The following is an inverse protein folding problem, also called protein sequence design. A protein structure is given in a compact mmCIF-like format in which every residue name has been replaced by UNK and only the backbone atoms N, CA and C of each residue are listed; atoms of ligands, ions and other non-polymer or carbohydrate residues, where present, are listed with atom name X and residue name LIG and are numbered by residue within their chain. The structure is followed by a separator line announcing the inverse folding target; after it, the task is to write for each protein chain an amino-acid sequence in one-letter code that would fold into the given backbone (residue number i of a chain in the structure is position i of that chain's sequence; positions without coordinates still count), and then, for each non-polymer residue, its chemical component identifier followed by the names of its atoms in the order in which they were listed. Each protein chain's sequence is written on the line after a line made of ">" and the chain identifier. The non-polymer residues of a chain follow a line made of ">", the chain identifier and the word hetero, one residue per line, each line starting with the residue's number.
data_IF_583255038031
#
_entry.id   IF_583255038031
#
_cell.length_a   1.000
_cell.length_b   1.000
_cell.length_c   1.000
_cell.angle_alpha   90.00
_cell.angle_beta   90.00
_cell.angle_gamma   90.00
#
_symmetry.space_group_name_H-M   'P 1'
#
loop_
_entity.id
_entity.type
_entity.pdbx_description
1 polymer ?
#
# COMPACT_ATOMS: atom_id res chain seq x y z
N UNK A 1 10.02 -10.94 8.52
CA UNK A 1 10.28 -9.75 7.77
C UNK A 1 9.78 -9.09 9.19
N UNK A 2 10.79 -7.72 9.64
CA UNK A 2 10.22 -7.40 11.00
C UNK A 2 9.14 -6.57 10.67
N UNK A 3 7.93 -6.62 11.69
CA UNK A 3 6.82 -5.92 12.44
C UNK A 3 7.42 -4.44 12.67
N UNK A 4 6.98 -3.58 11.73
CA UNK A 4 6.80 -2.30 12.05
C UNK A 4 6.31 -1.84 13.87
N UNK A 5 6.96 -1.01 14.86
CA UNK A 5 6.94 -1.17 16.40
C UNK A 5 5.82 0.43 16.19
N UNK A 6 5.68 1.45 15.31
CA UNK A 6 5.55 2.54 15.30
C UNK A 6 4.66 2.95 13.79
N UNK A 7 3.38 3.26 13.38
CA UNK A 7 2.97 3.74 12.46
C UNK A 7 2.09 5.32 12.61
N UNK A 8 3.05 5.76 11.52
CA UNK A 8 1.99 6.94 11.37
C UNK A 8 0.87 7.53 10.48
N UNK A 9 -0.33 7.98 10.81
CA UNK A 9 -1.57 8.22 10.10
C UNK A 9 -1.37 9.84 9.25
N UNK A 10 -1.52 9.73 8.09
CA UNK A 10 -1.78 11.20 7.90
C UNK A 10 -2.01 11.97 8.45
N UNK A 11 -2.05 13.37 8.47
CA UNK A 11 -2.84 14.34 8.99
C UNK A 11 -3.99 14.76 9.18
N UNK A 12 -4.98 14.54 9.75
CA UNK A 12 -6.31 15.20 9.49
C UNK A 12 -6.65 16.24 9.04
N UNK A 13 -7.31 16.05 8.12
CA UNK A 13 -7.71 18.37 7.69
C UNK A 13 -8.46 18.89 8.54
N UNK A 14 -9.27 18.34 9.67
CA UNK A 14 -9.42 19.29 10.45
C UNK A 14 -9.14 20.09 11.64
N UNK A 15 -8.09 19.35 11.48
CA UNK A 15 -6.75 20.46 12.60
C UNK A 15 -5.84 21.11 12.08
N UNK A 16 -5.25 21.91 12.80
CA UNK A 16 -3.99 22.89 12.84
C UNK A 16 -2.97 22.90 11.61
N UNK A 17 -3.05 23.06 10.70
CA UNK A 17 -1.80 22.65 10.07
C UNK A 17 -0.32 22.50 10.40
N UNK A 18 0.34 21.48 10.19
CA UNK A 18 1.30 21.56 10.92
C UNK A 18 2.24 22.41 10.66
N UNK A 19 3.62 22.83 11.26
CA UNK A 19 4.87 23.89 10.88
C UNK A 19 5.09 23.49 10.12
N UNK A 20 5.46 22.87 9.02
CA UNK A 20 5.97 22.92 7.81
C UNK A 20 4.75 23.12 6.59
N UNK A 21 3.44 23.70 6.64
CA UNK A 21 3.10 23.44 6.09
C UNK A 21 2.01 25.16 5.98
N UNK A 22 1.44 25.37 5.24
CA UNK A 22 0.81 26.92 5.67
C UNK A 22 -0.48 26.40 5.02
N UNK A 23 -0.57 25.36 4.54
CA UNK A 23 -2.19 24.79 3.72
C UNK A 23 -3.34 24.39 4.66
N UNK A 24 -4.15 25.05 4.14
CA UNK A 24 -5.27 24.39 5.19
C UNK A 24 -5.71 22.85 4.71
N UNK A 25 -5.49 22.52 3.93
CA UNK A 25 -5.73 20.80 3.64
C UNK A 25 -4.04 20.46 2.98
N UNK A 26 -3.46 19.65 3.45
CA UNK A 26 -2.77 18.54 3.03
C UNK A 26 -2.69 17.72 1.92
N UNK A 27 -1.84 18.25 0.80
CA UNK A 27 -1.84 17.74 -0.39
C UNK A 27 -0.34 17.42 -0.80
N UNK A 28 -0.41 16.61 -2.42
CA UNK A 28 0.73 16.82 -2.93
C UNK A 28 2.02 16.71 -2.51
N UNK A 29 2.89 17.49 -2.47
CA UNK A 29 4.08 17.55 -1.81
C UNK A 29 4.14 17.87 -0.42
N UNK A 30 3.38 18.55 0.41
CA UNK A 30 3.34 18.37 1.69
C UNK A 30 3.06 17.14 2.48
N UNK A 31 1.88 16.59 1.69
CA UNK A 31 1.93 14.91 2.34
C UNK A 31 2.97 14.24 1.61
N UNK A 32 3.81 14.53 0.89
CA UNK A 32 5.22 13.79 1.25
C UNK A 32 6.26 13.93 2.23
N UNK A 33 6.22 15.42 2.28
CA UNK A 33 7.22 15.99 3.31
C UNK A 33 6.45 15.78 4.90
N UNK A 34 4.96 15.32 4.92
CA UNK A 34 4.89 15.10 6.36
C UNK A 34 5.35 12.92 6.70
N UNK A 35 5.10 12.50 5.54
CA UNK A 35 5.94 10.98 5.25
C UNK A 35 7.23 10.95 5.66
N UNK A 36 8.10 11.74 4.94
CA UNK A 36 9.60 12.22 5.35
C UNK A 36 9.33 12.52 6.95
N UNK A 37 8.83 13.31 7.40
CA UNK A 37 9.06 13.77 8.55
C UNK A 37 8.49 12.62 10.06
N UNK A 38 7.35 12.15 9.51
CA UNK A 38 7.23 10.69 10.16
C UNK A 38 8.63 10.15 10.61
N UNK A 39 9.22 9.44 9.54
CA UNK A 39 10.31 8.67 9.38
C UNK A 39 11.34 9.14 10.10
N UNK A 40 11.89 10.45 9.57
CA UNK A 40 13.12 11.10 9.97
C UNK A 40 13.02 11.97 11.15
N UNK A 41 11.78 12.19 11.93
CA UNK A 41 12.18 12.79 13.05
C UNK A 41 11.38 12.14 13.75
N UNK A 42 10.13 11.84 13.91
CA UNK A 42 9.22 11.23 14.53
C UNK A 42 9.82 10.07 14.88
N UNK A 43 10.46 8.98 14.20
CA UNK A 43 11.32 7.88 14.17
C UNK A 43 10.23 6.99 13.92
N UNK A 44 9.21 7.35 12.84
CA UNK A 44 8.16 5.80 13.03
C UNK A 44 8.62 5.04 11.68
N UNK A 45 8.82 3.81 12.17
CA UNK A 45 8.85 2.96 11.28
C UNK A 45 8.29 2.57 9.99
N UNK A 46 6.47 2.86 9.88
CA UNK A 46 5.60 2.82 9.06
C UNK A 46 5.12 4.33 9.09
N UNK A 47 4.59 4.62 7.63
CA UNK A 47 3.71 5.30 7.17
C UNK A 47 1.99 4.95 6.77
N UNK A 48 1.22 4.82 6.65
CA UNK A 48 -0.08 4.81 6.22
C UNK A 48 -0.22 5.80 5.16
N UNK A 49 -0.29 5.35 4.19
CA UNK A 49 -0.86 6.44 2.77
C UNK A 49 -1.71 6.24 2.58
N UNK A 50 -3.04 7.35 3.01
CA UNK A 50 -4.21 7.23 2.85
C UNK A 50 -4.46 7.53 1.68
N UNK A 51 -5.13 6.15 0.79
CA UNK A 51 -5.81 6.47 -0.35
C UNK A 51 -7.50 6.84 -0.63
N UNK A 52 -7.94 6.86 0.36
CA UNK A 52 -9.54 7.28 0.66
C UNK A 52 -9.54 8.83 0.81
N UNK A 53 -11.01 8.87 0.12
CA UNK A 53 -11.82 10.64 0.65
C UNK A 53 -10.52 11.73 -0.17
N UNK A 54 -9.92 11.17 -0.79
CA UNK A 54 -8.69 11.85 -1.15
C UNK A 54 -8.00 12.33 -2.54
N UNK A 55 -7.55 12.92 -3.44
CA UNK A 55 -6.54 12.87 -4.65
C UNK A 55 -5.58 12.33 -3.91
N UNK A 56 -5.22 11.09 -4.48
CA UNK A 56 -4.02 10.29 -3.78
C UNK A 56 -2.93 10.66 -5.11
N UNK A 57 -1.45 11.07 -4.19
CA UNK A 57 0.13 11.07 -4.97
C UNK A 57 0.47 9.27 -5.27
N UNK A 58 0.40 9.59 -6.56
CA UNK A 58 0.70 7.80 -7.21
C UNK A 58 2.22 8.34 -7.23
N UNK A 59 2.51 8.86 -7.36
CA UNK A 59 4.14 9.25 -6.90
C UNK A 59 4.90 9.38 -5.72
N UNK A 60 4.38 8.87 -5.10
CA UNK A 60 4.73 9.29 -3.42
C UNK A 60 6.50 8.42 -3.13
N UNK A 61 6.85 7.61 -3.86
CA UNK A 61 7.47 6.82 -3.65
C UNK A 61 8.81 7.54 -3.85
N UNK A 62 8.31 7.81 -5.55
CA UNK A 62 9.30 8.56 -6.29
C UNK A 62 9.86 10.19 -5.84
N UNK A 63 8.87 10.48 -5.36
CA UNK A 63 8.71 12.10 -4.50
C UNK A 63 9.97 11.97 -3.25
N UNK A 64 9.80 10.72 -2.71
CA UNK A 64 10.52 10.38 -0.99
C UNK A 64 12.05 10.17 -1.78
N UNK A 65 12.09 9.41 -2.76
CA UNK A 65 13.79 9.14 -3.17
C UNK A 65 14.43 10.22 -3.49
N UNK A 66 13.54 10.79 -4.37
CA UNK A 66 14.35 11.88 -5.43
C UNK A 66 14.50 13.24 -4.38
N UNK A 67 13.98 13.61 -3.25
CA UNK A 67 13.79 15.00 -2.50
C UNK A 67 14.85 14.43 -1.19
N UNK A 68 14.86 12.88 -0.60
CA UNK A 68 15.61 12.98 0.27
C UNK A 68 16.01 11.90 -0.05
N UNK A 69 17.22 11.46 -1.08
CA UNK A 69 17.60 10.37 -1.30
C UNK A 69 19.15 9.63 -0.29
N UNK A 70 19.57 10.62 0.41
CA UNK A 70 20.50 10.45 1.18
C UNK A 70 19.68 9.37 2.35
N UNK A 71 18.55 9.66 2.96
CA UNK A 71 18.31 9.62 3.79
C UNK A 71 17.65 8.09 3.57
N UNK A 72 16.69 7.90 2.36
CA UNK A 72 16.66 6.57 2.08
C UNK A 72 17.45 5.73 1.20
N UNK A 73 18.86 5.88 1.05
CA UNK A 73 19.54 5.02 1.13
C UNK A 73 20.50 4.61 2.44
N UNK A 74 20.13 5.54 3.25
CA UNK A 74 20.54 4.17 4.53
C UNK A 74 19.32 3.47 5.69
N UNK A 75 18.22 3.92 5.24
CA UNK A 75 16.78 3.99 5.61
C UNK A 75 15.92 3.16 4.66
N UNK A 76 16.16 1.75 3.97
CA UNK A 76 15.81 1.61 2.89
C UNK A 76 14.17 0.93 3.16
N UNK A 77 13.61 1.84 2.34
CA UNK A 77 11.64 1.28 2.13
C UNK A 77 11.85 0.31 1.95
N UNK A 78 10.85 -0.31 2.28
CA UNK A 78 10.75 -2.08 1.98
C UNK A 78 11.40 -2.80 2.93
N UNK A 79 12.16 -2.86 3.92
CA UNK A 79 13.33 -3.42 4.68
C UNK A 79 13.43 -3.08 6.14
N UNK A 80 13.67 -1.48 5.76
CA UNK A 80 13.64 -0.50 6.99
C UNK A 80 12.38 -0.11 7.24
N UNK A 81 12.08 0.82 6.83
CA UNK A 81 10.52 1.70 6.77
C UNK A 81 9.85 0.65 6.09
N UNK A 82 8.51 0.74 6.28
CA UNK A 82 7.26 0.71 5.06
C UNK A 82 6.40 1.64 4.96
N UNK A 83 6.06 1.84 3.72
CA UNK A 83 4.74 2.62 3.46
C UNK A 83 3.30 1.55 3.39
N UNK A 84 2.43 1.41 4.13
CA UNK A 84 1.17 1.22 3.84
C UNK A 84 -0.01 1.49 3.04
N UNK A 85 -0.30 1.40 1.76
CA UNK A 85 -1.79 1.91 1.37
C UNK A 85 -2.86 1.36 2.25
N UNK A 86 -3.64 2.86 2.68
CA UNK A 86 -5.35 2.50 2.91
C UNK A 86 -5.93 2.37 1.35
N UNK A 87 -6.37 1.58 1.66
CA UNK A 87 -7.16 1.85 -0.43
C UNK A 87 -8.71 1.35 0.44
N UNK A 88 -9.75 2.62 -0.58
CA UNK A 88 -10.88 2.45 -0.37
C UNK A 88 -11.93 1.25 -0.33
N UNK A 89 -12.98 0.64 0.72
CA UNK A 89 -13.51 -0.14 0.64
C UNK A 89 -14.60 -0.42 -0.61
N UNK A 90 -14.42 -0.96 -1.72
CA UNK A 90 -15.55 -1.09 -1.86
C UNK A 90 -16.88 -1.52 -2.07
N UNK A 91 -17.18 -2.13 -0.70
CA UNK A 91 -18.27 -2.59 -0.54
C UNK A 91 -18.86 -1.19 0.37
N UNK A 92 -18.26 -0.35 0.72
CA UNK A 92 -18.61 0.99 1.54
C UNK A 92 -18.97 1.96 1.00
N UNK A 93 -17.71 2.13 0.04
CA UNK A 93 -17.25 3.32 -0.70
C UNK A 93 -17.52 3.38 -2.32
N UNK A 94 -18.82 3.10 -2.59
CA UNK A 94 -19.34 2.79 -3.96
C UNK A 94 -18.74 3.73 -5.08
N UNK A 95 -18.58 5.00 -4.64
CA UNK A 95 -17.80 6.20 -5.74
C UNK A 95 -16.71 6.19 -6.08
N UNK A 96 -15.93 5.49 -4.84
CA UNK A 96 -14.38 5.62 -5.28
C UNK A 96 -13.81 4.21 -5.53
N UNK A 97 -14.60 3.41 -5.61
CA UNK A 97 -14.35 1.67 -6.10
C UNK A 97 -13.07 1.65 -6.63
N UNK A 98 -13.00 2.01 -7.39
CA UNK A 98 -12.48 2.11 -8.45
C UNK A 98 -10.66 2.58 -8.54
N UNK A 99 -10.73 3.51 -7.49
CA UNK A 99 -9.63 3.81 -7.29
C UNK A 99 -8.31 3.04 -6.23
N UNK A 100 -9.22 2.26 -5.50
CA UNK A 100 -8.53 0.62 -5.39
C UNK A 100 -7.89 0.08 -6.65
N UNK A 101 -8.83 -0.14 -7.45
CA UNK A 101 -7.88 -0.93 -8.43
C UNK A 101 -6.57 0.01 -8.99
N UNK A 102 -6.72 1.28 -9.17
CA UNK A 102 -5.66 1.75 -9.51
C UNK A 102 -3.99 1.90 -9.10
N UNK A 103 -4.60 1.81 -7.38
CA UNK A 103 -3.72 2.09 -6.33
C UNK A 103 -2.84 0.84 -6.54
N UNK A 104 -3.73 -0.34 -6.78
CA UNK A 104 -2.89 -2.04 -6.84
C UNK A 104 -1.95 -1.96 -8.26
N UNK A 105 -2.65 -1.20 -9.17
CA UNK A 105 -1.74 -1.41 -10.38
C UNK A 105 -0.85 -0.70 -10.07
N UNK A 106 -0.46 0.37 -9.49
CA UNK A 106 0.57 1.27 -9.03
C UNK A 106 2.01 0.33 -8.64
N UNK A 107 1.67 -0.83 -7.57
CA UNK A 107 2.82 -1.28 -7.12
C UNK A 107 3.53 -1.91 -8.09
N UNK A 108 3.61 -2.51 -9.20
CA UNK A 108 4.81 -2.87 -9.50
C UNK A 108 5.51 -1.79 -10.39
N UNK A 109 4.88 -0.92 -10.93
CA UNK A 109 5.92 0.00 -11.30
C UNK A 109 6.78 1.04 -10.20
N UNK A 110 5.96 0.89 -8.43
CA UNK A 110 6.69 1.45 -7.66
C UNK A 110 7.76 0.49 -7.44
N UNK A 111 7.73 -0.56 -7.41
CA UNK A 111 8.86 -1.45 -7.60
C UNK A 111 9.96 -1.36 -8.26
N UNK A 112 9.43 -1.45 -9.58
CA UNK A 112 10.70 -0.72 -10.75
C UNK A 112 11.25 0.00 -10.05
N UNK A 113 10.17 1.06 -9.99
CA UNK A 113 11.61 2.22 -9.51
C UNK A 113 12.13 1.97 -8.00
N UNK A 114 11.71 1.60 -7.11
CA UNK A 114 12.84 1.13 -6.21
C UNK A 114 14.09 -0.09 -6.42
N UNK A 115 13.34 -0.56 -7.29
CA UNK A 115 14.91 -1.54 -8.15
C UNK A 115 15.85 -0.74 -8.85
N UNK A 116 15.58 0.09 -9.36
CA UNK A 116 16.46 1.70 -9.77
C UNK A 116 17.19 1.89 -9.08
N UNK A 117 16.34 2.47 -8.12
CA UNK A 117 17.13 3.38 -6.79
C UNK A 117 18.09 2.13 -6.26
N UNK A 118 17.69 1.14 -5.67
CA UNK A 118 18.56 0.54 -4.79
C UNK A 118 19.72 -0.62 -5.19
N UNK A 119 19.12 -1.07 -6.36
CA UNK A 119 19.64 -2.01 -7.48
C UNK A 119 19.75 -2.96 -6.89
N UNK A 120 18.61 -3.47 -5.93
CA UNK A 120 17.76 -4.90 -5.15
C UNK A 120 16.76 -4.98 -5.46
N UNK A 121 16.00 -6.06 -5.83
CA UNK A 121 14.33 -6.40 -5.43
C UNK A 121 14.12 -6.02 -3.90
N UNK A 122 13.60 -4.87 -3.79
CA UNK A 122 13.13 -4.77 -2.78
C UNK A 122 11.77 -3.89 -2.96
N UNK A 123 10.80 -4.44 -2.32
CA UNK A 123 9.37 -3.99 -2.78
C UNK A 123 8.91 -2.88 -1.55
N UNK A 124 8.62 -1.79 -1.76
CA UNK A 124 8.59 -0.61 -1.00
C UNK A 124 7.45 -0.37 -0.58
N UNK A 125 6.33 -0.91 -1.29
CA UNK A 125 5.26 -1.28 -1.11
C UNK A 125 5.01 -3.03 -1.38
N UNK A 126 3.84 -3.18 -0.74
CA UNK A 126 3.89 -4.66 -0.06
C UNK A 126 2.51 -4.98 0.44
N UNK A 127 1.80 -4.27 1.06
CA UNK A 127 0.68 -4.91 2.24
C UNK A 127 -0.49 -3.36 2.24
N UNK A 128 -1.07 -3.62 1.98
CA UNK A 128 -2.43 -2.75 2.09
C UNK A 128 -3.60 -3.22 2.93
N UNK A 129 -4.20 -1.68 3.61
CA UNK A 129 -4.97 -1.78 4.51
C UNK A 129 -6.28 -1.94 3.99
N UNK A 130 -7.24 -3.08 4.15
CA UNK A 130 -8.80 -2.58 3.47
C UNK A 130 -9.32 -2.42 5.14
N UNK A 131 -9.81 -0.89 4.68
CA UNK A 131 -10.88 -0.55 6.37
C UNK A 131 -12.32 -1.06 6.26
N UNK A 132 -13.05 -0.93 7.26
CA UNK A 132 -14.27 -1.44 7.67
C UNK A 132 -14.50 -3.14 6.89
N UNK A 133 -13.27 -3.58 7.09
CA UNK A 133 -13.95 -5.18 6.79
C UNK A 133 -14.81 -6.09 7.62
N UNK A 134 -15.51 -6.58 7.21
CA UNK A 134 -16.25 -7.65 7.20
C UNK A 134 -16.73 -8.95 7.51
N UNK A 135 -15.90 -9.50 6.03
CA UNK A 135 -15.96 -10.59 5.86
C UNK A 135 -14.94 -10.78 4.96
N UNK A 136 -14.47 -12.59 4.98
CA UNK A 136 -13.20 -13.12 4.21
C UNK A 136 -12.89 -12.97 2.69
N UNK A 137 -14.32 -12.85 2.26
CA UNK A 137 -14.35 -12.81 1.25
C UNK A 137 -13.72 -11.25 0.15
N UNK A 138 -14.30 -10.43 1.26
CA UNK A 138 -13.39 -9.13 1.17
C UNK A 138 -12.09 -8.74 0.73
N UNK A 139 -11.79 -9.51 1.84
CA UNK A 139 -10.14 -9.35 1.96
C UNK A 139 -9.82 -10.32 0.86
N UNK A 140 -10.27 -11.45 0.02
CA UNK A 140 -9.42 -12.33 -0.59
C UNK A 140 -9.82 -11.81 -2.07
N UNK A 141 -11.08 -10.74 -2.35
CA UNK A 141 -11.19 -10.31 -3.61
C UNK A 141 -10.14 -9.65 -3.89
N UNK A 142 -9.25 -8.52 -3.12
CA UNK A 142 -8.14 -7.78 -2.88
C UNK A 142 -7.02 -8.41 -3.63
N UNK A 143 -6.54 -9.75 -2.67
CA UNK A 143 -5.67 -10.43 -3.04
C UNK A 143 -5.68 -11.21 -3.74
N UNK A 144 -6.64 -11.36 -4.65
CA UNK A 144 -7.08 -12.57 -5.65
C UNK A 144 -6.82 -11.55 -6.79
N UNK A 145 -7.40 -10.36 -7.17
CA UNK A 145 -7.32 -9.66 -7.81
C UNK A 145 -5.98 -8.71 -8.16
N UNK A 146 -5.17 -8.63 -7.22
CA UNK A 146 -3.91 -8.45 -7.78
C UNK A 146 -2.93 -9.69 -7.97
N UNK A 147 -2.83 -10.80 -7.63
CA UNK A 147 -2.63 -11.93 -8.07
C UNK A 147 -3.16 -11.87 -9.65
N UNK A 148 -3.83 -11.96 -9.81
CA UNK A 148 -4.60 -12.30 -11.25
C UNK A 148 -4.77 -11.60 -12.17
N UNK A 149 -4.91 -10.15 -12.01
CA UNK A 149 -5.57 -9.13 -12.61
C UNK A 149 -4.14 -8.09 -12.70
N UNK A 150 -3.33 -7.66 -11.42
CA UNK A 150 -2.40 -7.02 -11.86
C UNK A 150 -1.03 -7.81 -11.95
N UNK A 151 -1.35 -8.86 -11.39
CA UNK A 151 0.49 -9.31 -11.93
C UNK A 151 0.47 -10.50 -12.99
N UNK A 152 -0.73 -11.33 -12.99
CA UNK A 152 -0.97 -12.26 -13.72
C UNK A 152 -1.68 -12.09 -15.13
N UNK A 153 -1.88 -10.82 -15.53
CA UNK A 153 -1.61 -10.04 -17.07
C UNK A 153 0.06 -10.30 -17.64
N UNK A 154 0.87 -10.44 -16.91
CA UNK A 154 2.33 -10.23 -17.57
C UNK A 154 1.86 -11.63 -18.17
N UNK A 155 1.57 -12.81 -18.11
CA UNK A 155 1.72 -14.29 -18.94
C UNK A 155 1.05 -13.99 -19.44
N UNK A 156 0.33 -12.69 -20.55
CA UNK A 156 -0.92 -12.81 -21.53
C UNK A 156 -0.43 -11.78 -22.50
N UNK A 157 -0.38 -12.55 -23.59
CA UNK A 157 -0.20 -11.64 -25.09
C UNK A 157 -1.21 -10.94 -25.19
N UNK A 158 -1.49 -9.37 -26.02
CA UNK A 158 -1.76 -8.57 -26.18
C UNK A 158 -3.42 -8.70 -27.48
N UNK A 159 -2.32 -9.79 -28.44
CA UNK A 159 -3.11 -10.30 -29.63
C UNK A 159 -2.24 -11.98 -29.87
N UNK A 160 -3.14 -12.56 -30.36
CA UNK A 160 -3.13 -13.85 -30.67
C UNK A 160 -1.31 -14.24 -31.47
N UNK A 161 -0.54 -14.65 -30.92
CA UNK A 161 1.12 -15.10 -31.80
C UNK A 161 1.99 -13.57 -30.75
N UNK A 162 1.86 -12.73 -30.57
CA UNK A 162 2.59 -11.78 -29.82
C UNK A 162 3.23 -12.66 -28.85
N UNK A 163 4.11 -11.27 -28.06
CA UNK A 163 5.07 -11.38 -27.44
C UNK A 163 3.74 -11.39 -26.11
N UNK A 164 4.37 -12.10 -24.59
CA UNK A 164 3.61 -11.75 -23.29
C UNK A 164 4.00 -10.01 -23.08
N UNK A 165 3.13 -9.85 -22.01
CA UNK A 165 3.01 -8.25 -21.66
C UNK A 165 4.68 -8.32 -21.06
N UNK A 166 4.91 -9.40 -20.05
CA UNK A 166 5.95 -9.24 -19.04
C UNK A 166 7.50 -9.21 -20.55
N UNK A 167 7.36 -9.98 -21.66
CA UNK A 167 8.36 -9.96 -22.14
C UNK A 167 8.58 -8.42 -23.44
N UNK A 168 7.43 -7.88 -22.89
CA UNK A 168 7.10 -6.28 -23.87
C UNK A 168 7.97 -5.46 -22.68
N UNK A 169 7.31 -5.04 -21.58
CA UNK A 169 7.40 -3.92 -20.43
C UNK A 169 7.92 -4.39 -19.27
N UNK A 170 8.57 -5.92 -18.95
CA UNK A 170 9.51 -6.37 -18.09
C UNK A 170 8.03 -6.92 -16.74
N UNK A 171 8.51 -7.82 -16.07
CA UNK A 171 7.83 -8.38 -14.87
C UNK A 171 7.18 -7.82 -14.02
N UNK A 172 6.30 -8.48 -13.54
CA UNK A 172 5.45 -7.38 -12.73
C UNK A 172 5.87 -8.05 -11.15
N UNK A 173 5.91 -7.14 -10.33
CA UNK A 173 6.84 -7.49 -9.10
C UNK A 173 5.96 -6.07 -7.61
N UNK A 174 6.32 -7.34 -6.42
CA UNK A 174 6.12 -8.03 -5.51
C UNK A 174 5.04 -9.31 -6.37
N UNK A 175 4.99 -10.64 -6.39
CA UNK A 175 4.09 -11.72 -7.36
C UNK A 175 3.12 -11.58 -6.18
N UNK A 176 3.01 -11.39 -4.83
CA UNK A 176 1.82 -11.03 -4.06
C UNK A 176 2.15 -10.01 -3.09
N UNK A 177 0.55 -9.54 -2.78
CA UNK A 177 0.88 -8.10 -1.78
C UNK A 177 0.06 -9.33 0.18
N UNK A 178 0.22 -8.90 0.66
CA UNK A 178 -0.19 -9.04 2.31
C UNK A 178 -1.94 -8.02 2.39
N UNK A 179 -2.82 -8.14 2.50
CA UNK A 179 -3.93 -7.66 2.75
C UNK A 179 -4.20 -7.42 4.35
N UNK A 180 -3.74 -6.28 5.16
CA UNK A 180 -4.41 -6.07 6.63
C UNK A 180 -5.80 -5.59 6.39
N UNK A 181 -6.89 -6.57 6.93
CA UNK A 181 -7.68 -6.32 7.54
C UNK A 181 -8.02 -5.24 8.80
N UNK A 182 -8.70 -4.23 8.63
CA UNK A 182 -9.22 -2.77 9.76
C UNK A 182 -10.99 -2.98 10.16
N UNK A 183 -10.67 -3.53 11.36
CA UNK A 183 -11.75 -4.02 12.05
C UNK A 183 -12.42 -2.96 12.94
N UNK A 184 -13.45 -2.11 12.62
CA UNK A 184 -14.04 -0.69 13.20
C UNK A 184 -15.06 -0.90 13.87
N UNK A 185 -15.79 -1.86 13.53
CA UNK A 185 -17.34 -2.22 14.76
C UNK A 185 -16.36 -3.11 15.48
N UNK A 186 -17.19 -3.16 16.71
CA UNK A 186 -16.96 -4.61 17.80
C UNK A 186 -17.57 -5.52 17.35
N UNK A 187 -18.68 -5.92 16.35
CA UNK A 187 -19.29 -7.06 15.90
C UNK A 187 -18.30 -7.84 15.13
N UNK A 188 -17.64 -7.24 14.27
CA UNK A 188 -16.69 -7.70 13.34
C UNK A 188 -14.88 -8.11 14.21
N UNK A 189 -14.53 -6.61 15.28
CA UNK A 189 -13.59 -6.74 15.88
C UNK A 189 -13.80 -8.48 16.79
N UNK A 190 -15.08 -8.71 17.20
CA UNK A 190 -14.90 -10.01 17.93
C UNK A 190 -15.18 -11.34 16.90
N UNK A 191 -15.30 -11.31 15.89
CA UNK A 191 -15.81 -12.30 14.68
C UNK A 191 -14.33 -12.23 14.00
N UNK A 192 -13.05 -11.47 13.90
CA UNK A 192 -11.63 -11.11 13.24
C UNK A 192 -10.97 -12.22 13.36
N UNK A 193 -11.40 -13.18 14.70
CA UNK A 193 -10.11 -14.79 14.53
C UNK A 193 -10.82 -15.55 13.64
N UNK A 194 -12.57 -15.87 13.28
CA UNK A 194 -13.27 -16.42 12.45
C UNK A 194 -12.74 -16.09 11.04
N UNK A 195 -12.67 -14.74 10.93
CA UNK A 195 -12.43 -14.20 9.44
C UNK A 195 -11.39 -14.44 9.07
N UNK A 196 -10.42 -14.13 10.08
CA UNK A 196 -9.14 -14.26 9.58
C UNK A 196 -8.57 -15.85 8.89
N UNK A 197 -8.95 -16.47 10.00
CA UNK A 197 -9.42 -18.22 9.90
C UNK A 197 -9.95 -18.62 8.55
N UNK A 198 -10.64 -17.80 8.33
CA UNK A 198 -11.95 -18.37 6.71
C UNK A 198 -10.80 -17.72 5.64
N UNK A 199 -10.34 -16.88 5.78
CA UNK A 199 -9.37 -15.59 4.58
C UNK A 199 -7.95 -16.53 4.51
N UNK A 200 -7.60 -16.93 5.45
CA UNK A 200 -5.78 -17.78 5.35
C UNK A 200 -6.00 -19.04 4.94
N UNK A 201 -7.16 -19.67 4.71
CA UNK A 201 -7.21 -21.17 4.44
C UNK A 201 -6.60 -22.02 3.06
N UNK A 202 -6.51 -20.83 2.25
CA UNK A 202 -5.57 -21.53 0.92
C UNK A 202 -4.36 -20.42 0.88
N UNK A 203 -3.79 -19.85 2.00
CA UNK A 203 -2.59 -19.04 2.03
C UNK A 203 -1.53 -19.89 2.66
N UNK A 204 -0.13 -19.54 2.02
CA UNK A 204 0.92 -19.76 3.09
C UNK A 204 1.57 -18.55 3.37
N UNK A 205 1.03 -18.15 4.17
CA UNK A 205 1.44 -16.92 5.22
C UNK A 205 2.40 -17.22 6.50
N UNK A 206 3.55 -16.60 6.91
CA UNK A 206 3.72 -16.80 8.12
C UNK A 206 3.57 -15.77 9.21
N UNK A 207 2.91 -14.98 9.00
CA UNK A 207 2.36 -13.65 9.64
C UNK A 207 1.18 -13.07 8.70
N UNK A 208 0.59 -12.60 9.52
CA UNK A 208 -0.85 -12.09 9.04
C UNK A 208 -0.78 -10.76 10.17
N UNK A 209 -1.08 -9.12 9.59
CA UNK A 209 -1.25 -8.23 10.30
C UNK A 209 -3.04 -8.40 10.22
N UNK A 210 -3.20 -7.71 11.70
CA UNK A 210 -4.75 -6.98 11.53
C UNK A 210 -4.71 -5.77 12.53
N UNK A 211 -6.15 -4.85 12.27
CA UNK A 211 -5.86 -3.55 12.57
C UNK A 211 -7.28 -3.38 13.03
N UNK A 212 -7.46 -3.46 15.18
CA UNK A 212 -8.90 -3.46 15.34
C UNK A 212 -8.99 -1.41 16.10
#
# INVERSE_FOLDING_TARGET
>A
MRIPKVMSTQHPDNVASPFFSTNVVLSGDDEVLEAFYAYSHLGCDEQMWDCEGKEVDAYVVKKLFTKHEEFFRENVLGRDLRLTLRVPNPEEEKAEAKILLEQLETIPRVFDLSKLFYGEDIAPIFEVILPMAKEADSIDRIYKYYMNYVVGKQNKATKEGDITIAEWIGEFKPATINVIPLFEDLEYMLKAPQILKEYLLDKEVTEQRVFL
#
